data_IF_388445942441
#
_entry.id   IF_388445942441
#
_cell.length_a   1.000
_cell.length_b   1.000
_cell.length_c   1.000
_cell.angle_alpha   90.00
_cell.angle_beta   90.00
_cell.angle_gamma   90.00
#
_symmetry.space_group_name_H-M   'P 1'
#
loop_
_entity.id
_entity.type
_entity.pdbx_description
1 polymer ?
#
# COMPACT_ATOMS: atom_id res chain seq x y z
N UNK A 1 -48.96 103.74 -74.69
CA UNK A 1 -47.70 104.29 -74.50
C UNK A 1 -46.56 102.86 -74.23
N UNK A 2 -45.91 102.73 -75.45
CA UNK A 2 -44.85 101.70 -74.76
C UNK A 2 -43.71 102.29 -74.08
N UNK A 3 -43.55 101.80 -72.91
CA UNK A 3 -42.51 102.58 -71.54
C UNK A 3 -41.56 101.62 -72.16
N UNK A 4 -40.57 102.51 -72.25
CA UNK A 4 -39.36 102.24 -72.73
C UNK A 4 -38.38 101.37 -71.74
N UNK A 5 -38.48 100.22 -71.42
CA UNK A 5 -37.20 99.51 -70.34
C UNK A 5 -36.15 99.66 -70.13
N UNK A 6 -35.15 100.36 -71.13
CA UNK A 6 -34.10 100.51 -70.88
C UNK A 6 -33.86 101.88 -69.77
N UNK A 7 -35.08 102.88 -69.72
CA UNK A 7 -34.85 103.69 -68.43
C UNK A 7 -35.12 103.72 -67.14
N UNK A 8 -36.02 102.33 -67.17
CA UNK A 8 -36.34 101.47 -65.70
C UNK A 8 -35.28 101.18 -65.12
N UNK A 9 -34.41 100.98 -64.94
CA UNK A 9 -32.79 99.91 -64.21
C UNK A 9 -33.30 99.30 -63.14
N UNK A 10 -33.94 100.22 -62.60
CA UNK A 10 -34.54 99.59 -60.82
C UNK A 10 -35.64 98.60 -61.05
N UNK A 11 -36.23 98.31 -62.46
CA UNK A 11 -37.96 97.55 -62.74
C UNK A 11 -36.64 96.55 -63.53
N UNK A 12 -35.70 96.36 -64.15
CA UNK A 12 -34.83 95.68 -64.82
C UNK A 12 -34.69 94.54 -63.64
N UNK A 13 -33.50 95.39 -62.33
CA UNK A 13 -32.69 94.82 -61.52
C UNK A 13 -34.14 93.87 -60.69
N UNK A 14 -35.43 94.63 -60.67
CA UNK A 14 -35.88 93.90 -59.77
C UNK A 14 -36.62 92.54 -60.65
N UNK A 15 -36.40 92.14 -61.49
CA UNK A 15 -37.08 91.23 -62.75
C UNK A 15 -35.79 90.02 -62.34
N UNK A 16 -34.54 90.68 -62.34
CA UNK A 16 -33.58 89.82 -62.61
C UNK A 16 -33.43 89.02 -61.01
N UNK A 17 -34.03 89.81 -59.63
CA UNK A 17 -34.15 89.14 -58.45
C UNK A 17 -35.37 88.30 -58.15
N UNK A 18 -36.71 88.71 -58.65
CA UNK A 18 -37.44 88.02 -58.93
C UNK A 18 -37.29 86.60 -59.59
N UNK A 19 -36.60 86.45 -60.82
CA UNK A 19 -35.67 85.55 -61.17
C UNK A 19 -34.86 84.60 -60.65
N UNK A 20 -33.94 85.31 -59.76
CA UNK A 20 -33.06 84.59 -59.31
C UNK A 20 -33.60 83.89 -57.94
N UNK A 21 -34.72 84.65 -57.55
CA UNK A 21 -35.28 83.77 -55.99
C UNK A 21 -35.87 83.08 -56.51
N UNK A 22 -36.76 82.64 -57.84
CA UNK A 22 -37.48 81.70 -58.33
C UNK A 22 -36.32 80.80 -58.96
N UNK A 23 -34.85 80.89 -59.53
CA UNK A 23 -34.00 79.79 -59.57
C UNK A 23 -33.40 79.01 -58.91
N UNK A 24 -32.86 80.09 -58.07
CA UNK A 24 -31.88 80.00 -56.60
C UNK A 24 -32.40 78.95 -55.44
N UNK A 25 -33.23 79.42 -55.08
CA UNK A 25 -34.30 78.99 -53.84
C UNK A 25 -35.11 77.79 -53.94
N UNK A 26 -35.16 76.94 -52.89
CA UNK A 26 -36.24 76.43 -52.73
C UNK A 26 -37.05 76.52 -52.11
N UNK A 27 -38.73 76.29 -52.89
CA UNK A 27 -40.19 77.02 -52.41
C UNK A 27 -40.03 75.99 -50.98
N UNK A 28 -41.09 76.57 -50.43
CA UNK A 28 -41.13 75.95 -49.24
C UNK A 28 -42.02 74.56 -48.80
N UNK A 29 -42.64 74.70 -50.05
CA UNK A 29 -43.20 72.81 -50.12
C UNK A 29 -41.85 71.73 -50.41
N UNK A 30 -41.15 72.10 -51.23
CA UNK A 30 -39.93 72.02 -51.33
C UNK A 30 -39.03 71.58 -50.66
N UNK A 31 -39.06 72.19 -49.61
CA UNK A 31 -38.60 71.94 -48.22
C UNK A 31 -38.97 70.88 -46.99
N UNK A 32 -40.67 70.48 -47.34
CA UNK A 32 -41.35 70.22 -46.50
C UNK A 32 -40.68 68.52 -46.08
N UNK A 33 -40.43 68.10 -47.01
CA UNK A 33 -39.81 66.67 -47.17
C UNK A 33 -38.31 66.71 -46.13
N UNK A 34 -37.60 67.38 -46.62
CA UNK A 34 -36.23 67.54 -45.69
C UNK A 34 -36.53 68.18 -44.06
N UNK A 35 -37.82 68.77 -43.41
CA UNK A 35 -37.97 69.43 -42.56
C UNK A 35 -38.62 67.71 -41.94
N UNK A 36 -39.96 67.14 -42.94
CA UNK A 36 -40.10 66.21 -41.87
C UNK A 36 -39.22 64.64 -41.81
N UNK A 37 -38.01 64.78 -42.17
CA UNK A 37 -36.69 64.00 -42.19
C UNK A 37 -36.04 64.13 -40.84
N UNK A 38 -36.23 65.71 -40.51
CA UNK A 38 -34.69 66.27 -39.79
C UNK A 38 -36.00 65.73 -38.79
N UNK A 39 -37.78 66.03 -38.70
CA UNK A 39 -38.30 65.88 -37.60
C UNK A 39 -38.52 64.68 -37.13
N UNK A 40 -38.17 63.69 -38.02
CA UNK A 40 -38.48 62.26 -37.93
C UNK A 40 -37.04 61.45 -37.39
N UNK A 41 -36.41 62.38 -37.46
CA UNK A 41 -34.50 61.80 -37.20
C UNK A 41 -34.34 61.28 -35.69
N UNK A 42 -33.89 60.92 -35.29
CA UNK A 42 -33.32 60.60 -33.72
C UNK A 42 -32.36 61.44 -33.46
N UNK A 43 -33.04 62.10 -32.25
CA UNK A 43 -32.28 62.93 -32.12
C UNK A 43 -31.31 63.03 -30.60
N UNK A 44 -32.08 61.80 -29.46
CA UNK A 44 -31.08 61.55 -28.37
C UNK A 44 -31.67 59.98 -28.05
N UNK A 45 -30.81 59.80 -26.96
CA UNK A 45 -30.57 58.00 -27.08
C UNK A 45 -30.88 58.21 -25.17
N UNK A 46 -31.45 57.12 -24.67
CA UNK A 46 -31.33 57.11 -22.95
C UNK A 46 -31.06 55.39 -23.01
N UNK A 47 -29.95 55.09 -21.74
CA UNK A 47 -29.91 53.72 -21.67
C UNK A 47 -30.73 53.52 -19.63
N UNK A 48 -31.33 52.86 -19.91
CA UNK A 48 -32.48 52.83 -18.59
C UNK A 48 -31.97 51.48 -18.08
N UNK A 49 -31.62 50.65 -17.28
CA UNK A 49 -31.34 49.35 -17.22
C UNK A 49 -30.82 48.50 -17.71
N UNK A 50 -31.33 47.49 -18.87
CA UNK A 50 -30.64 47.31 -19.77
C UNK A 50 -31.97 47.31 -21.11
N UNK A 51 -32.42 48.53 -21.14
CA UNK A 51 -32.86 48.91 -22.01
C UNK A 51 -32.62 50.26 -22.85
N UNK A 52 -32.20 50.45 -24.35
CA UNK A 52 -31.50 51.23 -24.58
C UNK A 52 -32.94 51.92 -25.39
N UNK A 53 -33.45 52.88 -24.94
CA UNK A 53 -34.45 53.88 -25.75
C UNK A 53 -33.76 54.86 -26.61
N UNK A 54 -34.52 54.96 -28.27
CA UNK A 54 -33.70 56.10 -29.02
C UNK A 54 -35.41 56.96 -28.79
N UNK A 55 -35.11 58.14 -28.92
CA UNK A 55 -35.82 59.52 -29.27
C UNK A 55 -35.56 60.56 -30.62
N UNK A 56 -36.71 60.66 -30.93
CA UNK A 56 -36.98 62.42 -31.99
C UNK A 56 -37.08 63.53 -31.44
N UNK A 57 -36.89 63.42 -30.02
CA UNK A 57 -36.71 64.91 -29.11
C UNK A 57 -35.59 64.99 -28.79
N UNK A 58 -35.05 66.19 -28.55
CA UNK A 58 -32.97 66.56 -27.85
C UNK A 58 -33.34 65.81 -26.22
N UNK A 59 -34.53 66.48 -25.69
CA UNK A 59 -34.58 66.26 -24.24
C UNK A 59 -35.03 64.78 -23.49
N UNK A 60 -35.65 64.08 -24.77
CA UNK A 60 -35.91 62.33 -24.28
C UNK A 60 -37.06 62.14 -23.47
N UNK A 61 -37.92 63.51 -23.78
CA UNK A 61 -39.57 63.52 -23.29
C UNK A 61 -40.28 62.70 -24.52
N UNK A 62 -41.35 62.15 -23.87
CA UNK A 62 -42.34 61.68 -24.44
C UNK A 62 -42.14 59.85 -24.92
N UNK A 63 -42.63 59.56 -25.73
CA UNK A 63 -42.53 57.86 -25.92
C UNK A 63 -41.37 57.95 -26.74
N UNK A 64 -40.71 56.22 -26.58
CA UNK A 64 -39.18 56.85 -27.28
C UNK A 64 -40.01 55.81 -28.63
N UNK A 65 -38.76 56.43 -29.68
CA UNK A 65 -39.36 56.37 -31.07
C UNK A 65 -38.83 54.48 -31.47
N UNK A 66 -38.13 54.10 -31.00
CA UNK A 66 -37.26 52.79 -30.23
C UNK A 66 -36.85 52.15 -29.53
N UNK A 67 -37.17 51.45 -28.61
CA UNK A 67 -36.64 50.39 -27.47
C UNK A 67 -36.73 49.06 -27.75
N UNK A 68 -35.18 48.95 -27.21
CA UNK A 68 -34.68 47.30 -27.60
C UNK A 68 -34.30 46.64 -26.01
N UNK A 69 -34.87 45.70 -25.52
CA UNK A 69 -33.75 45.62 -24.23
C UNK A 69 -33.33 44.44 -24.48
N UNK A 70 -32.06 44.49 -23.87
CA UNK A 70 -30.91 43.40 -23.84
C UNK A 70 -31.31 42.09 -22.90
N UNK A 71 -31.24 40.71 -23.68
CA UNK A 71 -31.35 39.67 -22.88
C UNK A 71 -30.69 40.28 -20.95
N UNK A 72 -31.85 39.51 -20.10
CA UNK A 72 -30.97 39.35 -18.53
C UNK A 72 -29.65 38.36 -18.69
N UNK A 73 -28.10 39.06 -18.35
CA UNK A 73 -27.30 37.96 -18.36
C UNK A 73 -27.46 37.77 -17.01
N UNK A 74 -27.41 36.26 -16.85
CA UNK A 74 -26.94 35.96 -15.38
C UNK A 74 -25.33 35.31 -15.30
N UNK A 75 -24.77 35.88 -14.30
CA UNK A 75 -23.43 36.03 -14.30
C UNK A 75 -22.92 35.07 -12.89
N UNK A 76 -21.80 34.63 -13.08
CA UNK A 76 -21.24 33.81 -12.00
C UNK A 76 -20.60 35.09 -10.69
N UNK A 77 -20.97 35.25 -10.06
CA UNK A 77 -20.19 36.35 -9.00
C UNK A 77 -18.79 35.52 -8.45
N UNK A 78 -18.20 35.73 -9.44
CA UNK A 78 -16.44 35.10 -8.60
C UNK A 78 -16.01 35.45 -7.39
N UNK A 79 -16.49 36.31 -6.64
CA UNK A 79 -16.35 36.60 -5.29
C UNK A 79 -17.01 36.04 -4.36
N UNK A 80 -18.65 35.14 -4.57
CA UNK A 80 -19.00 34.94 -3.72
C UNK A 80 -19.34 33.23 -4.06
N UNK A 81 -18.91 33.12 -5.37
CA UNK A 81 -19.18 31.85 -5.68
C UNK A 81 -17.51 31.03 -5.21
N UNK A 82 -17.98 29.80 -4.34
CA UNK A 82 -16.78 29.18 -3.32
C UNK A 82 -16.86 27.92 -3.22
N UNK A 83 -15.89 27.25 -3.20
CA UNK A 83 -16.02 25.48 -1.92
C UNK A 83 -15.96 25.81 -0.64
N UNK A 84 -16.75 25.75 0.45
CA UNK A 84 -16.72 25.53 1.54
C UNK A 84 -16.62 24.17 2.39
N UNK A 85 -15.20 23.94 2.39
CA UNK A 85 -14.99 22.53 2.69
C UNK A 85 -16.01 22.20 4.42
N UNK A 86 -16.54 23.44 5.06
CA UNK A 86 -17.65 23.26 6.07
C UNK A 86 -18.48 23.98 5.90
N UNK A 87 -20.01 23.57 5.50
CA UNK A 87 -20.61 24.70 4.75
C UNK A 87 -21.33 24.84 6.63
N UNK A 88 -21.69 26.13 6.27
CA UNK A 88 -22.51 26.58 7.40
C UNK A 88 -23.47 27.77 6.96
N UNK A 89 -25.24 27.43 6.71
CA UNK A 89 -26.10 28.30 6.04
C UNK A 89 -26.15 29.10 7.17
N UNK A 90 -26.53 30.47 6.69
CA UNK A 90 -27.11 31.64 7.31
C UNK A 90 -28.39 32.51 6.51
N UNK A 91 -29.29 33.03 6.50
CA UNK A 91 -29.99 33.91 5.65
C UNK A 91 -28.84 35.57 5.94
N UNK A 92 -28.53 35.92 6.84
CA UNK A 92 -27.64 37.03 6.39
C UNK A 92 -26.05 36.53 5.43
N UNK A 93 -25.54 35.11 5.16
CA UNK A 93 -24.65 35.11 4.55
C UNK A 93 -25.11 35.22 3.12
N UNK A 94 -26.62 34.24 2.57
CA UNK A 94 -26.90 33.60 1.63
C UNK A 94 -28.27 34.15 2.04
N UNK A 95 -28.59 35.65 1.38
CA UNK A 95 -29.74 36.33 1.76
C UNK A 95 -30.46 35.58 0.60
N UNK A 96 -31.76 35.48 0.63
CA UNK A 96 -32.70 34.97 -0.43
C UNK A 96 -33.15 34.07 -0.96
N UNK A 97 -32.18 32.84 -0.19
CA UNK A 97 -31.73 31.46 -0.12
C UNK A 97 -32.34 30.28 0.98
N UNK A 98 -32.70 29.29 0.66
CA UNK A 98 -33.21 28.76 1.69
C UNK A 98 -32.27 27.61 2.16
N UNK A 99 -32.28 27.40 3.44
CA UNK A 99 -31.57 26.37 4.26
C UNK A 99 -31.23 24.74 2.79
N UNK A 100 -30.22 24.60 2.80
CA UNK A 100 -29.94 23.18 1.81
C UNK A 100 -30.08 21.94 2.46
N UNK A 101 -29.85 22.06 3.76
CA UNK A 101 -29.79 21.11 4.67
C UNK A 101 -28.32 20.02 4.47
N UNK A 102 -27.22 21.57 4.27
CA UNK A 102 -25.95 20.70 4.26
C UNK A 102 -24.94 21.12 5.33
N UNK A 103 -25.51 21.48 6.52
CA UNK A 103 -24.68 21.84 7.17
C UNK A 103 -23.26 20.68 7.77
N UNK A 104 -22.26 21.27 7.89
CA UNK A 104 -21.08 20.68 8.29
C UNK A 104 -20.24 20.02 6.57
N UNK A 105 -21.36 20.08 5.51
CA UNK A 105 -20.83 19.06 4.95
C UNK A 105 -19.82 20.09 4.03
N UNK A 106 -19.08 19.69 2.83
CA UNK A 106 -18.69 20.08 1.85
C UNK A 106 -19.41 20.64 0.67
N UNK A 107 -19.42 21.76 0.22
CA UNK A 107 -20.62 22.16 -0.63
C UNK A 107 -19.64 23.77 -1.27
N UNK A 108 -20.08 23.19 -2.38
CA UNK A 108 -19.76 24.15 -3.74
C UNK A 108 -21.04 25.06 -3.37
N UNK A 109 -20.48 26.66 -3.55
CA UNK A 109 -21.72 27.55 -3.29
C UNK A 109 -21.36 28.04 -4.46
N UNK A 110 -22.87 28.32 -5.32
CA UNK A 110 -22.79 29.25 -6.70
C UNK A 110 -23.60 30.82 -6.34
N UNK A 111 -22.91 31.24 -6.98
CA UNK A 111 -23.16 32.92 -6.91
C UNK A 111 -23.19 33.20 -7.90
N UNK A 112 -24.94 33.43 -8.01
CA UNK A 112 -25.29 34.07 -9.74
C UNK A 112 -25.73 35.73 -9.27
N UNK A 113 -25.05 36.57 -10.11
CA UNK A 113 -25.49 37.84 -9.95
C UNK A 113 -26.37 38.44 -10.98
N UNK A 114 -27.88 38.33 -10.68
CA UNK A 114 -28.76 39.33 -11.97
C UNK A 114 -28.04 40.75 -11.82
N UNK A 115 -28.80 41.21 -13.12
CA UNK A 115 -28.34 42.22 -13.55
C UNK A 115 -28.40 43.67 -12.54
N UNK A 116 -29.57 43.64 -11.72
CA UNK A 116 -30.45 44.80 -10.85
C UNK A 116 -29.17 44.91 -9.72
N UNK A 117 -28.23 43.61 -10.10
CA UNK A 117 -27.15 43.64 -8.79
C UNK A 117 -27.70 42.53 -7.82
N UNK A 118 -28.38 41.57 -7.62
CA UNK A 118 -29.06 40.67 -6.69
C UNK A 118 -28.46 39.35 -7.05
N UNK A 119 -27.93 38.84 -5.96
CA UNK A 119 -27.30 37.62 -5.75
C UNK A 119 -28.33 36.36 -5.30
N UNK A 120 -28.40 35.02 -6.47
CA UNK A 120 -28.99 33.83 -6.54
C UNK A 120 -28.63 32.86 -5.90
N UNK A 121 -27.91 32.03 -4.54
CA UNK A 121 -27.29 31.47 -4.57
C UNK A 121 -28.47 29.69 -4.85
N UNK A 122 -27.06 28.95 -5.41
CA UNK A 122 -27.44 27.65 -5.26
C UNK A 122 -26.23 26.40 -4.66
N UNK A 123 -26.21 25.36 -4.26
CA UNK A 123 -25.68 24.44 -2.91
C UNK A 123 -25.39 23.20 -3.48
N UNK A 124 -24.80 22.75 -4.03
CA UNK A 124 -24.24 21.67 -4.54
C UNK A 124 -23.31 21.10 -3.62
N UNK A 125 -24.14 19.62 -2.80
CA UNK A 125 -23.35 18.74 -1.83
C UNK A 125 -22.08 18.45 -2.41
N UNK A 126 -21.10 18.40 -2.15
CA UNK A 126 -19.98 17.33 -2.61
C UNK A 126 -19.62 16.19 -1.96
N UNK A 127 -20.63 15.55 -1.28
CA UNK A 127 -20.64 14.07 -0.97
C UNK A 127 -20.84 12.98 -1.23
N UNK A 128 -21.66 13.52 -3.22
CA UNK A 128 -21.98 12.85 -4.01
C UNK A 128 -20.84 12.48 -4.43
N UNK A 129 -19.99 13.60 -4.79
CA UNK A 129 -19.02 13.73 -6.33
C UNK A 129 -17.72 13.14 -5.52
N UNK A 130 -17.20 13.47 -3.97
CA UNK A 130 -16.14 12.89 -3.42
C UNK A 130 -16.33 12.87 -2.17
N UNK A 131 -15.84 10.82 -2.11
CA UNK A 131 -16.04 10.23 -1.07
C UNK A 131 -15.08 10.75 -0.29
N UNK A 132 -15.54 11.19 1.14
CA UNK A 132 -14.96 11.35 2.23
C UNK A 132 -14.47 10.81 3.43
N UNK A 133 -13.29 10.02 2.99
CA UNK A 133 -13.02 9.10 4.10
C UNK A 133 -13.00 9.62 5.61
N UNK A 134 -13.66 9.65 6.73
CA UNK A 134 -13.16 9.95 7.88
C UNK A 134 -12.96 8.98 8.95
N UNK A 135 -11.64 9.01 8.75
CA UNK A 135 -10.34 8.37 9.75
C UNK A 135 -10.84 8.40 11.35
N UNK A 136 -11.21 6.78 11.24
CA UNK A 136 -12.20 6.71 13.09
C UNK A 136 -10.62 6.62 13.87
N UNK A 137 -10.95 7.81 14.82
CA UNK A 137 -10.52 8.43 15.95
C UNK A 137 -10.89 7.90 17.25
N UNK A 138 -11.60 7.45 17.76
CA UNK A 138 -11.58 6.66 19.20
C UNK A 138 -11.95 4.58 18.61
N UNK A 139 -11.31 4.50 19.76
CA UNK A 139 -11.59 2.52 19.44
C UNK A 139 -10.82 1.94 17.85
N UNK A 140 -9.30 2.77 17.40
CA UNK A 140 -8.75 2.41 16.47
C UNK A 140 -7.84 1.57 17.04
N UNK A 141 -7.64 -0.05 16.39
CA UNK A 141 -7.03 -1.01 16.97
C UNK A 141 -4.98 -0.03 16.70
N UNK A 142 -4.43 -0.51 17.78
CA UNK A 142 -2.91 -0.12 17.78
C UNK A 142 -2.14 -0.48 16.49
N UNK A 143 -2.56 -2.28 16.32
CA UNK A 143 -1.80 -3.12 15.84
C UNK A 143 -1.78 -2.38 14.01
N UNK A 144 -2.36 -1.13 13.78
CA UNK A 144 -1.97 -0.51 12.10
C UNK A 144 -2.26 0.80 12.29
N UNK A 145 -1.34 1.29 11.29
CA UNK A 145 -1.51 2.79 10.99
C UNK A 145 -1.71 3.00 9.54
N UNK A 146 -2.70 3.94 9.39
CA UNK A 146 -3.16 4.15 7.97
C UNK A 146 -2.77 5.72 8.13
N UNK A 147 -1.48 5.96 7.27
CA UNK A 147 -1.56 7.29 6.39
C UNK A 147 -2.25 7.36 5.44
N UNK A 148 -2.60 8.94 4.99
CA UNK A 148 -2.77 9.15 3.84
C UNK A 148 -2.23 10.73 3.34
N UNK A 149 -1.80 10.98 2.16
CA UNK A 149 -1.19 11.78 1.75
C UNK A 149 -1.28 11.92 0.07
N UNK A 150 -1.72 13.32 0.20
CA UNK A 150 -2.25 13.54 -1.28
C UNK A 150 -3.32 12.53 -1.83
N UNK A 151 -3.01 12.03 -2.94
CA UNK A 151 -3.94 10.49 -3.29
C UNK A 151 -3.44 9.16 -3.04
N UNK A 152 -2.50 9.19 -2.41
CA UNK A 152 -2.14 7.82 -2.10
C UNK A 152 -2.17 7.60 -0.45
N UNK A 153 -2.38 6.06 -0.07
CA UNK A 153 -3.29 5.80 1.06
C UNK A 153 -1.84 4.51 1.74
N UNK A 154 -0.97 4.85 2.36
CA UNK A 154 -0.04 3.46 3.48
C UNK A 154 -0.69 3.05 4.52
N UNK A 155 -0.80 1.96 4.63
CA UNK A 155 -1.10 1.20 5.49
C UNK A 155 -0.43 0.37 5.99
N UNK A 156 0.32 0.27 7.31
CA UNK A 156 1.11 -0.33 7.87
C UNK A 156 0.96 -1.03 9.16
N UNK A 157 1.16 -2.30 9.40
CA UNK A 157 1.19 -2.84 10.57
C UNK A 157 2.34 -2.93 11.40
N UNK A 158 1.65 -2.23 12.75
CA UNK A 158 2.79 -1.69 13.65
C UNK A 158 2.87 -3.58 14.09
N UNK A 159 4.15 -3.36 14.97
CA UNK A 159 4.99 -4.66 15.16
C UNK A 159 5.57 -4.51 16.85
N UNK A 160 5.36 -5.09 17.74
CA UNK A 160 6.08 -4.46 19.02
C UNK A 160 7.55 -4.28 18.84
N UNK A 161 8.15 -3.25 19.64
CA UNK A 161 9.77 -2.89 19.15
C UNK A 161 10.33 -3.08 20.27
N UNK A 162 9.32 -3.75 21.76
CA UNK A 162 10.26 -4.50 22.67
C UNK A 162 10.83 -5.48 22.05
N UNK A 163 11.98 -5.56 23.41
CA UNK A 163 13.46 -6.45 23.43
C UNK A 163 12.35 -8.16 23.69
N UNK A 164 12.95 -9.01 22.82
CA UNK A 164 11.90 -10.26 22.37
C UNK A 164 10.57 -10.31 21.88
N UNK A 165 10.50 -8.92 20.89
CA UNK A 165 9.60 -9.57 19.64
C UNK A 165 10.09 -10.37 18.63
N UNK A 166 9.70 -11.61 18.02
CA UNK A 166 10.15 -12.76 17.68
C UNK A 166 9.37 -12.08 15.89
N UNK A 167 8.96 -11.02 15.98
CA UNK A 167 9.23 -10.75 14.13
C UNK A 167 9.49 -9.48 14.27
N UNK A 168 10.24 -9.14 12.99
CA UNK A 168 11.18 -7.68 12.38
C UNK A 168 10.89 -7.52 11.09
N UNK A 169 11.04 -6.45 10.73
CA UNK A 169 11.01 -5.79 9.22
C UNK A 169 11.55 -5.74 8.60
N UNK A 170 11.52 -6.38 7.23
CA UNK A 170 12.35 -6.24 6.21
C UNK A 170 12.54 -5.07 5.37
N UNK A 171 13.37 -4.75 4.33
CA UNK A 171 13.34 -3.19 3.28
C UNK A 171 12.08 -3.67 2.84
N UNK A 172 11.72 -4.56 2.45
CA UNK A 172 10.39 -4.49 1.32
C UNK A 172 8.98 -4.51 2.22
N UNK A 173 9.30 -3.73 3.66
CA UNK A 173 7.94 -4.01 4.14
C UNK A 173 7.46 -5.65 5.07
N UNK A 174 7.90 -6.72 4.44
CA UNK A 174 7.44 -7.60 5.09
C UNK A 174 7.94 -8.52 6.31
N UNK A 175 7.22 -8.07 7.10
CA UNK A 175 7.42 -8.89 8.33
C UNK A 175 7.46 -10.15 8.70
N UNK A 176 9.26 -10.97 9.31
CA UNK A 176 9.28 -11.84 9.35
C UNK A 176 9.92 -12.64 10.53
N UNK A 177 10.14 -13.60 10.81
CA UNK A 177 10.63 -14.01 12.35
C UNK A 177 11.66 -13.66 12.29
N UNK A 178 12.30 -13.38 13.28
CA UNK A 178 13.38 -13.25 13.49
C UNK A 178 14.17 -14.77 13.94
N UNK A 179 15.03 -14.53 13.37
CA UNK A 179 16.30 -16.13 13.19
C UNK A 179 16.78 -16.57 14.93
N UNK A 180 16.85 -15.55 15.64
CA UNK A 180 17.11 -15.39 16.88
C UNK A 180 15.97 -15.58 17.68
N UNK A 181 15.13 -15.31 17.98
CA UNK A 181 14.06 -15.11 18.50
C UNK A 181 12.76 -16.16 18.30
N UNK A 182 12.99 -16.83 16.94
CA UNK A 182 12.48 -18.14 16.70
C UNK A 182 13.01 -18.93 16.56
N UNK A 183 13.58 -19.62 17.63
CA UNK A 183 14.48 -20.45 17.40
C UNK A 183 13.83 -21.79 17.14
N UNK A 184 13.82 -21.68 15.42
CA UNK A 184 13.37 -22.91 14.86
C UNK A 184 14.35 -24.36 14.74
N UNK A 185 15.61 -23.95 15.62
CA UNK A 185 17.01 -24.74 15.32
C UNK A 185 16.50 -25.61 16.58
N UNK A 186 16.34 -24.96 17.63
CA UNK A 186 16.32 -25.45 19.06
C UNK A 186 15.07 -26.33 19.48
N UNK A 187 14.18 -26.68 18.33
CA UNK A 187 13.24 -27.76 18.05
C UNK A 187 14.03 -28.86 17.53
N UNK A 188 14.78 -29.53 18.26
CA UNK A 188 15.21 -30.71 17.52
C UNK A 188 14.50 -31.25 16.02
N UNK A 189 14.91 -31.15 14.48
CA UNK A 189 13.95 -31.42 13.52
C UNK A 189 13.40 -32.80 13.84
N UNK A 190 11.78 -32.42 13.48
CA UNK A 190 11.14 -34.21 13.25
C UNK A 190 11.84 -34.75 12.28
N UNK A 191 12.25 -36.16 12.47
CA UNK A 191 12.58 -36.94 11.22
C UNK A 191 11.29 -37.10 10.02
N UNK A 192 10.98 -36.77 9.52
CA UNK A 192 10.19 -36.43 8.95
C UNK A 192 9.54 -38.05 8.70
N UNK A 193 10.04 -38.92 8.48
CA UNK A 193 10.04 -40.49 8.45
C UNK A 193 10.04 -41.47 9.28
N UNK A 194 10.09 -40.82 10.71
CA UNK A 194 9.94 -41.50 11.38
C UNK A 194 8.91 -42.67 11.69
N UNK A 195 9.77 -43.91 12.17
CA UNK A 195 8.53 -45.70 12.25
C UNK A 195 8.42 -45.36 13.72
N UNK A 196 6.98 -45.42 14.04
CA UNK A 196 6.56 -45.34 15.55
C UNK A 196 7.04 -46.45 16.20
N UNK A 197 7.79 -46.47 17.27
CA UNK A 197 8.66 -47.48 18.28
C UNK A 197 9.66 -47.74 18.05
N UNK A 198 10.71 -46.67 17.37
CA UNK A 198 11.98 -46.78 17.42
C UNK A 198 12.57 -45.67 17.81
N UNK A 199 13.62 -45.79 18.46
CA UNK A 199 14.82 -44.44 19.11
C UNK A 199 15.24 -43.48 18.14
N UNK A 200 15.18 -42.36 18.63
CA UNK A 200 16.01 -41.73 17.89
C UNK A 200 17.59 -42.22 17.47
N UNK A 201 18.21 -41.72 16.40
CA UNK A 201 19.63 -41.43 16.36
C UNK A 201 20.55 -40.19 16.33
N UNK A 202 21.44 -40.67 15.94
CA UNK A 202 22.26 -38.83 15.77
C UNK A 202 22.92 -39.61 14.00
N UNK A 203 22.89 -38.49 12.79
CA UNK A 203 23.91 -39.27 11.79
C UNK A 203 24.55 -38.82 11.97
N UNK A 204 26.55 -38.68 10.65
CA UNK A 204 27.46 -38.34 10.85
C UNK A 204 27.76 -36.91 10.92
N UNK A 205 26.61 -36.27 10.80
CA UNK A 205 26.21 -34.23 11.02
C UNK A 205 26.02 -34.61 12.29
N UNK A 206 25.66 -35.17 13.57
CA UNK A 206 25.19 -35.07 14.82
C UNK A 206 23.32 -34.34 14.33
N UNK A 207 22.72 -34.84 13.13
CA UNK A 207 21.21 -34.43 13.43
C UNK A 207 20.42 -35.92 13.12
N UNK A 208 19.36 -35.52 13.92
CA UNK A 208 18.29 -36.66 14.46
C UNK A 208 18.18 -37.31 12.67
N UNK A 209 17.97 -38.29 13.11
CA UNK A 209 17.74 -40.04 12.41
C UNK A 209 16.53 -40.70 13.32
N UNK A 210 15.64 -41.59 12.90
CA UNK A 210 15.41 -42.74 13.12
C UNK A 210 16.70 -43.50 13.10
N UNK A 211 16.91 -44.05 14.25
CA UNK A 211 18.04 -45.93 14.55
C UNK A 211 17.33 -46.55 13.47
N UNK A 212 16.39 -46.93 13.15
CA UNK A 212 15.78 -48.58 13.08
C UNK A 212 15.80 -49.60 13.86
N UNK A 213 15.99 -48.76 14.56
CA UNK A 213 16.11 -49.70 16.25
C UNK A 213 15.12 -49.35 17.33
N UNK A 214 13.97 -50.25 17.61
CA UNK A 214 13.05 -50.25 18.99
C UNK A 214 13.24 -51.37 20.06
N UNK A 215 12.69 -50.95 20.67
CA UNK A 215 12.79 -51.20 22.02
C UNK A 215 13.27 -53.40 22.07
N UNK A 216 12.92 -53.89 21.19
CA UNK A 216 12.77 -55.04 21.26
C UNK A 216 13.78 -56.09 20.13
N UNK A 217 14.49 -54.80 19.54
CA UNK A 217 15.55 -54.81 19.19
C UNK A 217 17.04 -55.50 19.60
N UNK A 218 16.54 -54.91 20.92
CA UNK A 218 17.89 -55.67 22.10
C UNK A 218 17.31 -56.31 22.79
N UNK A 219 18.29 -56.99 23.43
CA UNK A 219 18.13 -57.97 24.58
C UNK A 219 17.81 -57.70 25.54
N UNK A 220 16.95 -57.98 26.08
CA UNK A 220 16.36 -57.78 27.76
C UNK A 220 17.65 -58.06 28.99
N UNK A 221 17.21 -57.16 29.74
CA UNK A 221 18.37 -57.03 30.61
C UNK A 221 16.96 -57.98 31.86
N UNK A 222 17.33 -59.18 31.71
CA UNK A 222 16.62 -60.18 32.65
C UNK A 222 17.60 -60.99 33.55
N UNK A 223 17.58 -60.64 35.27
CA UNK A 223 17.99 -60.89 36.20
C UNK A 223 18.46 -62.38 36.03
N UNK A 224 19.61 -62.69 35.89
CA UNK A 224 20.35 -64.60 35.44
C UNK A 224 20.23 -64.43 34.00
N UNK A 225 19.97 -63.82 33.19
CA UNK A 225 20.30 -63.86 32.13
C UNK A 225 21.89 -63.03 31.59
N UNK A 226 22.33 -63.98 30.53
CA UNK A 226 24.03 -63.14 30.27
C UNK A 226 23.76 -62.64 28.74
N UNK A 227 24.55 -61.80 28.49
CA UNK A 227 25.06 -61.43 27.61
C UNK A 227 26.41 -62.05 26.49
N UNK A 228 25.64 -63.05 26.48
CA UNK A 228 26.60 -64.16 25.59
C UNK A 228 26.18 -65.28 25.11
N UNK A 229 26.30 -65.83 23.74
CA UNK A 229 25.28 -66.69 23.00
C UNK A 229 25.43 -67.77 24.26
N UNK A 230 23.88 -68.50 23.58
CA UNK A 230 23.81 -70.05 24.32
C UNK A 230 25.45 -70.82 24.03
N UNK A 231 25.69 -70.59 22.60
CA UNK A 231 26.92 -71.73 22.38
C UNK A 231 28.32 -71.53 23.63
N UNK A 232 28.70 -70.07 23.48
CA UNK A 232 29.39 -69.88 24.66
C UNK A 232 28.82 -69.86 26.08
N UNK A 233 27.64 -69.73 26.42
CA UNK A 233 27.20 -69.94 27.42
C UNK A 233 27.11 -71.70 28.04
N UNK A 234 26.66 -72.63 27.20
CA UNK A 234 26.83 -73.74 27.11
C UNK A 234 28.69 -74.28 27.56
N UNK A 235 29.36 -73.57 26.49
CA UNK A 235 30.77 -73.79 26.82
C UNK A 235 31.72 -73.38 28.23
N UNK A 236 31.41 -72.79 28.95
CA UNK A 236 31.74 -72.80 30.07
C UNK A 236 30.86 -73.24 31.45
N UNK A 237 29.11 -73.68 31.00
CA UNK A 237 28.69 -74.34 32.01
C UNK A 237 29.67 -75.94 31.88
N UNK A 238 30.50 -76.16 31.72
CA UNK A 238 31.59 -77.65 31.12
C UNK A 238 32.24 -76.93 32.11
N UNK A 239 32.95 -76.28 32.25
CA UNK A 239 33.72 -75.48 33.25
C UNK A 239 33.73 -75.71 34.53
N UNK A 240 34.48 -76.51 35.45
CA UNK A 240 34.05 -76.81 36.96
C UNK A 240 34.68 -75.31 37.11
N UNK A 241 34.09 -75.14 38.52
CA UNK A 241 34.39 -73.55 39.92
C UNK A 241 35.59 -73.91 40.20
N UNK A 242 36.43 -72.79 39.79
CA UNK A 242 38.09 -72.96 40.07
C UNK A 242 38.65 -73.77 39.35
N UNK A 243 38.52 -73.87 37.81
CA UNK A 243 39.25 -74.86 37.18
C UNK A 243 40.56 -74.08 36.64
N UNK A 244 41.74 -74.82 36.90
CA UNK A 244 42.96 -74.13 36.61
C UNK A 244 43.40 -74.57 34.93
N UNK A 245 44.02 -73.31 34.54
CA UNK A 245 44.58 -73.81 33.09
C UNK A 245 45.90 -74.76 33.19
N UNK A 246 45.55 -76.10 32.25
CA UNK A 246 46.19 -76.92 32.17
C UNK A 246 46.98 -76.67 30.86
N UNK A 247 48.43 -76.60 30.32
CA UNK A 247 49.36 -76.44 29.14
C UNK A 247 50.28 -77.36 29.05
N UNK A 248 50.55 -77.46 28.05
CA UNK A 248 52.07 -78.28 27.91
C UNK A 248 53.27 -77.50 28.31
N UNK A 249 54.54 -78.50 29.10
CA UNK A 249 55.61 -78.23 29.31
C UNK A 249 56.49 -78.34 28.44
N UNK A 250 57.71 -77.55 28.14
CA UNK A 250 58.86 -77.96 27.60
C UNK A 250 59.57 -79.00 28.35
N UNK A 251 59.32 -79.06 29.80
CA UNK A 251 59.90 -79.55 30.83
C UNK A 251 59.87 -81.11 30.35
N UNK A 252 60.69 -81.94 29.84
CA UNK A 252 60.23 -83.48 29.83
C UNK A 252 59.34 -83.94 31.34
N UNK A 253 58.50 -84.51 31.60
CA UNK A 253 58.30 -84.64 32.56
C UNK A 253 57.17 -84.01 33.55
N UNK A 254 56.79 -82.86 32.50
CA UNK A 254 55.88 -81.61 33.71
C UNK A 254 54.89 -81.55 32.86
N UNK A 255 54.12 -80.76 33.66
CA UNK A 255 53.26 -80.05 32.47
C UNK A 255 52.86 -78.36 33.43
N UNK A 256 51.91 -77.40 32.64
CA UNK A 256 52.54 -76.18 33.47
C UNK A 256 51.02 -76.23 34.02
N UNK A 257 50.66 -75.81 35.62
CA UNK A 257 49.15 -75.18 35.85
C UNK A 257 49.50 -74.44 36.13
N UNK A 258 48.35 -73.54 35.85
CA UNK A 258 48.73 -71.61 35.55
C UNK A 258 49.81 -71.13 35.04
N UNK A 259 50.48 -71.47 34.26
CA UNK A 259 51.58 -71.34 33.72
C UNK A 259 53.42 -71.56 34.99
N UNK A 260 52.83 -72.43 35.92
CA UNK A 260 53.74 -73.07 36.62
C UNK A 260 54.27 -73.69 36.40
N UNK A 261 55.68 -74.67 36.31
CA UNK A 261 55.99 -75.62 35.73
C UNK A 261 55.91 -76.78 37.64
N UNK A 262 55.18 -78.08 36.41
CA UNK A 262 54.45 -78.80 37.76
C UNK A 262 54.75 -80.50 37.07
N UNK A 263 55.90 -80.86 38.10
CA UNK A 263 56.34 -82.62 37.67
C UNK A 263 55.24 -83.31 37.67
N UNK A 264 54.86 -83.90 36.70
CA UNK A 264 54.20 -85.34 37.19
C UNK A 264 54.50 -86.65 36.76
N UNK A 265 56.35 -86.54 35.95
CA UNK A 265 56.60 -87.83 36.33
C UNK A 265 58.20 -87.51 36.40
N UNK A 266 58.89 -88.15 36.77
CA UNK A 266 60.29 -87.89 37.20
C UNK A 266 61.24 -88.86 35.85
N UNK A 267 61.96 -88.10 35.29
CA UNK A 267 62.34 -89.15 33.66
C UNK A 267 63.92 -88.76 34.26
N UNK A 268 64.66 -89.96 34.45
CA UNK A 268 66.27 -89.97 34.14
C UNK A 268 66.87 -89.27 33.54
N UNK A 269 67.46 -88.20 34.48
CA UNK A 269 68.68 -87.50 33.38
C UNK A 269 69.30 -88.33 32.56
N UNK A 270 69.61 -87.64 31.00
CA UNK A 270 71.09 -88.58 30.71
C UNK A 270 72.21 -88.53 31.25
N UNK A 271 72.36 -87.65 32.44
CA UNK A 271 73.38 -88.23 33.42
C UNK A 271 73.30 -89.56 33.89
N UNK A 272 72.24 -89.84 34.95
CA UNK A 272 72.03 -91.05 35.10
C UNK A 272 71.58 -92.03 34.71
N UNK A 273 70.90 -92.22 33.46
CA UNK A 273 71.38 -92.79 32.71
C UNK A 273 72.60 -93.44 31.78
N UNK A 274 73.43 -92.05 31.61
CA UNK A 274 75.20 -92.69 31.69
C UNK A 274 75.57 -93.57 32.55
N UNK A 275 75.46 -93.09 33.96
CA UNK A 275 75.83 -93.85 35.01
C UNK A 275 75.76 -94.99 35.31
N UNK A 276 73.88 -95.40 35.30
CA UNK A 276 73.57 -96.79 35.22
C UNK A 276 73.94 -97.44 33.98
N UNK A 277 74.36 -97.22 32.54
CA UNK A 277 74.96 -97.93 31.73
C UNK A 277 76.28 -98.27 32.03
N UNK A 278 77.13 -97.23 32.31
CA UNK A 278 78.43 -97.67 32.80
C UNK A 278 78.70 -98.44 33.75
N UNK A 279 78.00 -98.72 34.41
CA UNK A 279 77.23 -99.71 35.84
C UNK A 279 77.70 -100.74 35.26
N UNK A 280 76.70 -101.15 34.37
CA UNK A 280 76.01 -102.29 34.00
C UNK A 280 76.96 -102.94 32.42
N UNK A 281 77.85 -101.80 31.88
CA UNK A 281 78.34 -102.36 30.36
C UNK A 281 79.71 -101.42 30.22
N UNK A 282 80.25 -101.11 31.68
CA UNK A 282 81.22 -100.27 31.10
C UNK A 282 81.67 -99.29 31.02
N UNK A 283 82.61 -98.37 30.89
CA UNK A 283 82.56 -96.95 30.29
C UNK A 283 82.53 -97.07 28.59
N UNK A 284 82.31 -96.16 27.73
CA UNK A 284 82.36 -96.23 26.31
C UNK A 284 83.72 -95.49 26.27
N UNK A 285 84.22 -95.88 25.78
CA UNK A 285 85.91 -95.18 25.44
C UNK A 285 85.58 -94.60 24.05
#
# INVERSE_FOLDING_TARGET
>A
MSYDVTKLTKLGSLKELAQRINTDFAKKTELTPIKNSADAAFKSGKVEGNKVQIFTTPDKTGAAAFEFDFPVEMVLDQAKTAFVPKFAWSAETYPGSTDPKLEGKPVMVLAVKGSDGSVNYSFMGMAALVDTYKAKVEGKDASTTVTISGYEVDVKVNISQDEGNALEARADGLYVPKPSAVDLSGKADKVKSAVAGNFAGLDAGGNLTDSGKKATDFVAAEAGKRLMTDAEGTKLDGIAEGATKVEASETPGNIKINGQETPVVTIASDAEVTEMLNEVFGPTV
#
